data_IF_436688309999
#
_entry.id   IF_436688309999
#
_cell.length_a   1.000
_cell.length_b   1.000
_cell.length_c   1.000
_cell.angle_alpha   90.00
_cell.angle_beta   90.00
_cell.angle_gamma   90.00
#
_symmetry.space_group_name_H-M   'P 1'
#
loop_
_entity.id
_entity.type
_entity.pdbx_description
1 polymer ?
#
# COMPACT_ATOMS: atom_id res chain seq x y z
N UNK A 1 23.16 41.62 -47.80
CA UNK A 1 23.14 40.57 -47.11
C UNK A 1 21.83 40.12 -46.46
N UNK A 2 21.20 39.18 -46.51
CA UNK A 2 19.36 39.00 -46.22
C UNK A 2 19.56 38.56 -45.28
N UNK A 3 19.06 39.06 -44.35
CA UNK A 3 18.59 38.27 -42.72
C UNK A 3 17.02 37.64 -43.12
N UNK A 4 17.34 36.20 -43.03
CA UNK A 4 15.71 35.80 -43.11
C UNK A 4 15.60 35.52 -41.22
N UNK A 5 14.56 36.34 -41.14
CA UNK A 5 13.56 35.73 -39.91
C UNK A 5 12.92 34.12 -39.95
N UNK A 6 13.38 33.02 -39.71
CA UNK A 6 12.22 32.01 -39.52
C UNK A 6 11.34 32.02 -38.08
N UNK A 7 9.67 32.39 -38.51
CA UNK A 7 8.82 32.51 -37.41
C UNK A 7 8.87 31.14 -37.69
N UNK A 8 8.78 30.59 -36.04
CA UNK A 8 8.06 28.97 -35.70
C UNK A 8 6.98 29.05 -35.61
N UNK A 9 5.98 28.70 -36.24
CA UNK A 9 4.22 28.41 -35.71
C UNK A 9 4.57 27.42 -35.19
N UNK A 10 4.24 27.78 -33.62
CA UNK A 10 3.45 26.91 -32.65
C UNK A 10 2.24 26.45 -33.08
N UNK A 11 1.78 25.03 -34.24
CA UNK A 11 0.29 25.08 -34.05
C UNK A 11 -0.26 24.54 -32.70
N UNK A 12 -1.18 25.15 -32.46
CA UNK A 12 -1.32 24.29 -31.35
C UNK A 12 -2.65 22.98 -31.68
N UNK A 13 -2.01 22.09 -31.31
CA UNK A 13 -3.17 20.47 -31.61
C UNK A 13 -3.95 20.38 -30.76
N UNK A 14 -5.31 21.03 -30.77
CA UNK A 14 -6.42 21.00 -30.37
C UNK A 14 -6.87 19.51 -29.85
N UNK A 15 -6.77 18.88 -28.67
CA UNK A 15 -7.01 17.54 -28.56
C UNK A 15 -8.63 17.63 -28.70
N UNK A 16 -9.56 17.48 -29.62
CA UNK A 16 -10.24 17.34 -29.77
C UNK A 16 -11.12 16.31 -28.18
N UNK A 17 -11.72 16.24 -27.27
CA UNK A 17 -12.30 16.00 -26.19
C UNK A 17 -13.22 14.65 -27.46
N UNK A 18 -13.12 13.68 -26.44
CA UNK A 18 -13.97 12.44 -26.93
C UNK A 18 -14.76 12.85 -26.63
N UNK A 19 -15.85 12.61 -27.52
CA UNK A 19 -17.60 12.69 -27.37
C UNK A 19 -17.84 11.51 -26.00
N UNK A 20 -18.97 12.80 -24.81
CA UNK A 20 -19.17 12.15 -23.74
C UNK A 20 -19.43 10.44 -24.17
N UNK A 21 -19.75 9.55 -23.07
CA UNK A 21 -19.88 8.29 -23.87
C UNK A 21 -21.57 8.30 -23.84
N UNK A 22 -22.18 7.30 -24.37
CA UNK A 22 -23.59 7.53 -25.20
C UNK A 22 -24.39 6.16 -24.88
N UNK A 23 -25.27 5.72 -24.38
CA UNK A 23 -26.08 4.25 -24.34
C UNK A 23 -26.45 4.26 -25.71
N UNK A 24 -26.96 5.00 -26.79
CA UNK A 24 -27.64 4.68 -28.18
C UNK A 24 -26.52 4.40 -28.81
N UNK A 25 -24.85 4.91 -29.00
CA UNK A 25 -24.42 4.76 -29.50
C UNK A 25 -23.10 3.11 -29.23
N UNK A 26 -22.63 3.36 -27.87
CA UNK A 26 -21.97 2.48 -27.36
C UNK A 26 -22.05 1.47 -26.79
N UNK A 27 -23.47 1.18 -26.16
CA UNK A 27 -24.02 0.12 -25.63
C UNK A 27 -25.00 -0.62 -26.59
N UNK A 28 -26.41 0.06 -26.62
CA UNK A 28 -27.28 -0.38 -27.31
C UNK A 28 -26.88 -1.41 -28.76
N UNK A 29 -25.86 -1.02 -29.48
CA UNK A 29 -26.12 -2.04 -30.43
C UNK A 29 -24.97 -3.33 -29.70
N UNK A 30 -24.73 -3.25 -28.41
CA UNK A 30 -24.20 -4.33 -28.07
C UNK A 30 -25.41 -5.02 -27.00
N UNK A 31 -26.35 -4.74 -26.68
CA UNK A 31 -27.27 -5.40 -25.88
C UNK A 31 -28.41 -5.72 -27.07
N UNK A 32 -28.65 -5.34 -28.55
CA UNK A 32 -29.80 -5.92 -29.30
C UNK A 32 -28.79 -6.84 -29.61
N UNK A 33 -27.44 -6.89 -30.23
CA UNK A 33 -27.35 -8.18 -30.92
C UNK A 33 -26.66 -9.30 -29.99
N UNK A 34 -26.78 -9.10 -28.85
CA UNK A 34 -25.90 -10.23 -27.56
C UNK A 34 -27.02 -10.12 -26.13
N UNK A 35 -28.14 -9.47 -26.15
CA UNK A 35 -28.76 -9.97 -24.78
C UNK A 35 -29.84 -9.76 -25.14
N UNK A 36 -30.60 -9.16 -26.07
CA UNK A 36 -32.27 -9.09 -25.96
C UNK A 36 -33.05 -10.18 -26.53
N UNK A 37 -32.65 -10.81 -27.15
CA UNK A 37 -33.12 -12.52 -27.57
C UNK A 37 -33.19 -13.37 -26.76
N UNK A 38 -32.44 -12.97 -25.35
CA UNK A 38 -32.89 -13.84 -24.28
C UNK A 38 -33.83 -12.88 -22.84
N UNK A 39 -33.29 -11.85 -22.86
CA UNK A 39 -33.47 -10.41 -21.86
C UNK A 39 -34.37 -9.56 -22.40
N UNK A 40 -35.15 -9.35 -23.34
CA UNK A 40 -36.68 -8.50 -23.85
C UNK A 40 -37.74 -9.11 -22.80
N UNK A 41 -38.91 -7.83 -22.97
CA UNK A 41 -40.15 -8.39 -22.55
C UNK A 41 -40.95 -9.28 -23.12
N UNK A 42 -40.42 -10.03 -23.90
CA UNK A 42 -41.04 -11.12 -24.13
C UNK A 42 -40.53 -12.34 -23.63
N UNK A 43 -39.22 -12.21 -23.26
CA UNK A 43 -38.14 -13.94 -22.98
C UNK A 43 -38.53 -14.03 -21.77
N UNK A 44 -37.73 -12.16 -21.07
CA UNK A 44 -37.59 -12.55 -19.48
C UNK A 44 -36.44 -13.52 -19.05
N UNK A 45 -35.51 -13.80 -19.18
CA UNK A 45 -34.68 -14.76 -18.96
C UNK A 45 -34.04 -14.58 -17.90
N UNK A 46 -34.34 -15.50 -16.75
CA UNK A 46 -33.45 -14.90 -15.43
C UNK A 46 -34.39 -13.77 -14.64
N UNK A 47 -35.49 -13.81 -15.04
CA UNK A 47 -36.28 -12.86 -14.46
C UNK A 47 -35.68 -10.98 -15.28
N UNK A 48 -34.88 -10.91 -15.54
CA UNK A 48 -34.34 -9.84 -16.08
C UNK A 48 -34.95 -9.06 -17.37
N UNK A 49 -35.31 -7.92 -17.47
CA UNK A 49 -35.29 -7.24 -19.15
C UNK A 49 -34.34 -6.20 -19.30
N UNK A 50 -33.97 -5.88 -20.23
CA UNK A 50 -32.57 -4.66 -20.87
C UNK A 50 -33.14 -4.10 -21.62
N UNK A 51 -34.29 -4.44 -22.70
CA UNK A 51 -34.89 -3.30 -24.03
C UNK A 51 -35.53 -2.14 -23.25
N UNK A 52 -36.01 -1.95 -21.84
CA UNK A 52 -36.15 -0.45 -21.43
C UNK A 52 -34.79 0.17 -20.74
N UNK A 53 -33.89 -0.29 -20.59
CA UNK A 53 -33.08 0.15 -19.92
C UNK A 53 -31.82 1.20 -21.07
N UNK A 54 -31.62 2.29 -20.27
CA UNK A 54 -30.97 3.37 -20.54
C UNK A 54 -29.70 4.04 -20.53
N UNK A 55 -29.24 5.33 -20.30
CA UNK A 55 -27.78 5.45 -19.42
C UNK A 55 -28.08 5.00 -18.57
N UNK A 56 -26.59 5.16 -17.69
CA UNK A 56 -26.68 4.52 -16.55
C UNK A 56 -26.82 5.73 -15.55
N UNK A 57 -27.40 5.63 -14.66
CA UNK A 57 -28.18 6.52 -13.72
C UNK A 57 -28.16 5.67 -12.11
N UNK A 58 -28.29 6.43 -11.08
CA UNK A 58 -27.70 5.88 -9.60
C UNK A 58 -29.56 4.60 -9.66
N UNK A 59 -30.43 5.15 -10.35
CA UNK A 59 -31.49 3.95 -10.33
C UNK A 59 -30.97 2.85 -10.38
N UNK A 60 -30.92 2.71 -12.02
CA UNK A 60 -30.56 1.59 -12.84
C UNK A 60 -29.01 0.71 -12.48
N UNK A 61 -28.29 1.49 -11.24
CA UNK A 61 -26.99 0.98 -10.80
C UNK A 61 -27.52 -0.50 -10.85
N UNK A 62 -28.08 -1.23 -10.32
CA UNK A 62 -27.79 -2.31 -9.55
C UNK A 62 -28.10 -3.42 -10.37
N UNK A 63 -28.46 -2.85 -11.80
CA UNK A 63 -29.10 -3.87 -13.07
C UNK A 63 -27.65 -3.55 -13.92
N UNK A 64 -26.99 -2.49 -14.14
CA UNK A 64 -25.62 -2.13 -15.14
C UNK A 64 -24.49 -2.56 -14.06
N UNK A 65 -24.32 -2.90 -12.77
CA UNK A 65 -23.39 -3.10 -11.99
C UNK A 65 -23.68 -5.05 -12.39
N UNK A 66 -24.78 -5.22 -12.62
CA UNK A 66 -25.04 -6.76 -12.92
C UNK A 66 -24.57 -7.25 -14.38
N UNK A 67 -24.98 -6.62 -15.37
CA UNK A 67 -24.87 -6.53 -16.64
C UNK A 67 -23.13 -6.66 -17.15
N UNK A 68 -22.59 -5.22 -15.96
CA UNK A 68 -21.01 -5.07 -16.35
C UNK A 68 -20.45 -6.90 -15.63
N UNK A 69 -20.93 -7.16 -14.45
CA UNK A 69 -20.09 -8.17 -13.75
C UNK A 69 -19.87 -9.31 -15.03
N UNK A 70 -21.29 -9.67 -15.12
CA UNK A 70 -21.75 -11.04 -16.29
C UNK A 70 -20.51 -10.57 -17.47
N UNK A 71 -20.99 -9.76 -17.95
CA UNK A 71 -20.17 -9.44 -19.49
C UNK A 71 -18.83 -9.61 -19.01
N UNK A 72 -18.35 -8.89 -17.89
CA UNK A 72 -16.79 -9.02 -17.95
C UNK A 72 -16.00 -9.94 -17.73
N UNK A 73 -16.78 -11.24 -16.73
CA UNK A 73 -16.48 -12.56 -16.35
C UNK A 73 -16.68 -13.42 -17.40
N UNK A 74 -17.18 -13.11 -18.91
CA UNK A 74 -17.81 -13.66 -20.17
C UNK A 74 -18.63 -14.99 -19.65
N UNK A 75 -19.58 -14.89 -18.92
CA UNK A 75 -20.71 -15.45 -18.14
C UNK A 75 -21.80 -15.31 -18.59
N UNK A 76 -22.07 -14.11 -19.77
CA UNK A 76 -23.17 -13.61 -20.48
C UNK A 76 -22.66 -13.50 -21.58
N UNK A 77 -22.94 -13.45 -23.11
CA UNK A 77 -23.72 -14.29 -22.98
C UNK A 77 -23.29 -16.18 -22.73
N UNK A 78 -24.47 -16.94 -22.46
CA UNK A 78 -24.18 -18.49 -22.02
C UNK A 78 -23.13 -18.92 -23.09
N UNK A 79 -21.93 -19.60 -22.70
CA UNK A 79 -20.87 -20.06 -23.60
C UNK A 79 -21.88 -21.46 -24.61
N UNK A 80 -22.88 -21.70 -24.23
CA UNK A 80 -23.42 -22.30 -25.00
C UNK A 80 -24.09 -21.72 -26.57
N UNK A 81 -24.08 -20.35 -26.65
CA UNK A 81 -24.58 -19.64 -27.68
C UNK A 81 -23.55 -19.34 -28.66
N UNK A 82 -24.53 -19.38 -29.74
CA UNK A 82 -23.17 -19.66 -31.05
C UNK A 82 -22.56 -18.00 -31.11
N UNK A 83 -23.20 -16.62 -31.01
CA UNK A 83 -23.04 -15.61 -31.13
C UNK A 83 -22.31 -14.73 -29.36
N UNK A 84 -21.33 -14.82 -29.90
CA UNK A 84 -20.46 -14.68 -28.51
C UNK A 84 -19.44 -13.20 -29.06
N UNK A 85 -19.78 -12.70 -28.07
CA UNK A 85 -19.37 -11.45 -28.48
C UNK A 85 -17.73 -11.28 -28.34
N UNK A 86 -16.12 -10.48 -29.13
CA UNK A 86 -15.28 -10.58 -28.92
C UNK A 86 -14.90 -9.98 -27.97
N UNK A 87 -13.19 -9.96 -27.74
CA UNK A 87 -13.04 -9.41 -26.59
C UNK A 87 -12.62 -8.13 -26.49
N UNK A 88 -13.03 -7.23 -27.63
CA UNK A 88 -12.98 -5.44 -27.61
C UNK A 88 -14.08 -5.35 -27.48
N UNK A 89 -15.31 -5.60 -27.95
CA UNK A 89 -16.64 -6.04 -27.92
C UNK A 89 -17.63 -5.39 -26.39
N UNK A 90 -16.58 -6.73 -25.92
CA UNK A 90 -16.60 -6.79 -24.14
C UNK A 90 -16.07 -5.69 -23.45
N UNK A 91 -15.14 -5.81 -23.54
CA UNK A 91 -14.23 -4.19 -22.81
C UNK A 91 -14.63 -3.15 -23.34
N UNK A 92 -14.85 -2.90 -24.53
CA UNK A 92 -16.25 -1.38 -25.01
C UNK A 92 -17.32 -1.57 -23.98
N UNK A 93 -17.69 -2.01 -24.17
CA UNK A 93 -19.18 -2.32 -23.07
C UNK A 93 -18.74 -2.26 -21.38
N UNK A 94 -17.63 -2.89 -20.85
CA UNK A 94 -17.69 -2.59 -19.45
C UNK A 94 -16.53 -1.96 -19.40
N UNK A 95 -16.20 -0.80 -19.86
CA UNK A 95 -15.37 0.30 -20.11
C UNK A 95 -16.92 1.63 -20.18
N UNK A 96 -17.56 1.34 -20.65
CA UNK A 96 -18.86 2.52 -20.58
C UNK A 96 -19.45 2.24 -19.22
N UNK A 97 -19.97 0.89 -18.94
CA UNK A 97 -20.29 0.68 -17.89
C UNK A 97 -20.35 1.22 -16.76
N UNK A 98 -18.46 0.73 -16.55
CA UNK A 98 -17.90 1.58 -15.44
C UNK A 98 -17.52 2.65 -15.50
N UNK A 99 -17.69 3.38 -16.71
CA UNK A 99 -17.06 4.98 -16.21
C UNK A 99 -18.70 5.85 -16.36
N UNK A 100 -19.59 4.96 -16.61
CA UNK A 100 -21.14 5.33 -16.15
C UNK A 100 -21.41 5.27 -14.88
N UNK A 101 -21.03 3.86 -14.29
CA UNK A 101 -21.15 4.16 -12.80
C UNK A 101 -20.57 4.91 -12.10
N UNK A 102 -19.29 5.34 -12.43
CA UNK A 102 -18.36 5.74 -11.62
C UNK A 102 -18.69 7.27 -11.46
N UNK A 103 -19.75 8.14 -12.63
CA UNK A 103 -19.77 9.08 -13.06
C UNK A 103 -21.20 9.39 -12.10
N UNK A 104 -22.14 8.42 -12.52
CA UNK A 104 -23.80 8.39 -11.66
C UNK A 104 -23.63 8.81 -10.07
N UNK A 105 -22.26 7.58 -9.91
CA UNK A 105 -22.19 7.53 -8.23
C UNK A 105 -21.51 8.73 -7.49
N UNK A 106 -20.54 9.69 -8.61
CA UNK A 106 -19.75 10.41 -7.83
C UNK A 106 -19.77 10.98 -6.63
N UNK A 107 -21.39 11.92 -6.28
CA UNK A 107 -21.72 12.10 -5.31
C UNK A 107 -22.38 11.65 -4.31
N UNK A 108 -22.56 9.85 -4.33
CA UNK A 108 -23.65 9.47 -4.01
C UNK A 108 -22.63 7.95 -3.36
N UNK A 109 -21.11 8.85 -2.97
CA UNK A 109 -20.25 7.26 -2.23
C UNK A 109 -19.16 6.80 -2.92
N UNK A 110 -19.40 7.53 -4.46
CA UNK A 110 -18.65 6.23 -5.83
C UNK A 110 -18.67 5.11 -5.88
N UNK A 111 -17.89 4.97 -6.97
CA UNK A 111 -17.78 3.50 -7.26
C UNK A 111 -16.64 3.10 -7.89
N UNK A 112 -16.07 2.16 -6.68
CA UNK A 112 -14.93 1.66 -6.74
C UNK A 112 -14.81 0.26 -6.78
N UNK A 113 -15.91 -0.54 -7.39
CA UNK A 113 -15.66 -1.84 -6.84
C UNK A 113 -14.44 -2.71 -8.15
N UNK A 114 -14.56 -2.17 -9.92
CA UNK A 114 -13.53 -2.64 -10.59
C UNK A 114 -12.32 -2.53 -9.72
N UNK A 115 -11.91 -1.30 -8.84
CA UNK A 115 -10.46 -1.42 -8.49
C UNK A 115 -10.09 -2.39 -7.11
N UNK A 116 -11.11 -3.13 -6.52
CA UNK A 116 -11.03 -3.71 -5.81
C UNK A 116 -10.10 -5.35 -5.69
N UNK A 117 -8.74 -5.64 -5.42
CA UNK A 117 -7.96 -6.74 -5.51
C UNK A 117 -8.92 -7.90 -5.95
N UNK A 118 -10.34 -8.24 -5.70
CA UNK A 118 -10.80 -9.12 -5.73
C UNK A 118 -11.64 -9.57 -7.13
N UNK A 119 -11.80 -8.22 -7.62
CA UNK A 119 -11.85 -8.25 -9.14
C UNK A 119 -10.96 -8.01 -10.23
N UNK A 120 -9.31 -7.65 -9.73
CA UNK A 120 -8.13 -8.39 -10.44
C UNK A 120 -7.73 -9.62 -10.82
N UNK A 121 -8.21 -10.64 -10.12
CA UNK A 121 -8.23 -12.10 -10.31
C UNK A 121 -9.10 -12.33 -11.56
N UNK A 122 -9.97 -11.61 -11.97
CA UNK A 122 -10.95 -11.83 -12.94
C UNK A 122 -10.48 -11.82 -14.67
N UNK A 123 -9.27 -11.00 -14.77
CA UNK A 123 -8.64 -11.66 -15.70
C UNK A 123 -8.55 -12.93 -16.67
N UNK A 124 -8.45 -13.18 -17.75
CA UNK A 124 -8.18 -14.15 -18.57
C UNK A 124 -7.18 -14.64 -18.25
N UNK A 125 -6.83 -15.66 -17.82
CA UNK A 125 -5.52 -16.74 -17.16
C UNK A 125 -4.18 -16.41 -18.37
N UNK A 126 -4.90 -16.78 -19.96
CA UNK A 126 -4.11 -16.33 -21.06
C UNK A 126 -3.29 -14.99 -21.57
N UNK A 127 -4.24 -14.19 -21.19
CA UNK A 127 -3.82 -13.33 -21.03
C UNK A 127 -3.23 -12.84 -20.15
N UNK A 128 -2.70 -13.40 -18.98
CA UNK A 128 -1.74 -12.86 -18.30
C UNK A 128 -0.40 -13.65 -18.35
N UNK A 129 -0.76 -15.02 -18.52
CA UNK A 129 0.11 -16.54 -18.94
C UNK A 129 0.57 -17.04 -20.08
N UNK A 130 -0.46 -16.74 -20.43
CA UNK A 130 -0.21 -17.01 -22.49
C UNK A 130 0.90 -16.37 -22.92
N UNK A 131 1.20 -16.60 -24.26
CA UNK A 131 2.07 -16.11 -25.04
C UNK A 131 2.27 -14.82 -25.22
N UNK A 132 3.31 -13.49 -24.59
CA UNK A 132 3.15 -12.31 -24.79
C UNK A 132 3.36 -11.86 -26.31
N UNK A 133 1.91 -11.26 -26.75
CA UNK A 133 2.71 -10.48 -28.23
C UNK A 133 4.14 -9.64 -28.35
N UNK A 134 4.68 -10.02 -29.44
CA UNK A 134 5.99 -10.12 -29.99
C UNK A 134 6.22 -8.54 -29.55
N UNK A 135 5.74 -7.38 -29.29
CA UNK A 135 5.98 -5.89 -28.98
C UNK A 135 5.55 -5.87 -27.53
N UNK A 136 5.21 -6.69 -27.08
CA UNK A 136 5.09 -6.71 -25.47
C UNK A 136 6.21 -7.50 -24.49
N UNK A 137 6.77 -6.30 -23.75
CA UNK A 137 8.09 -7.05 -22.86
C UNK A 137 7.03 -7.65 -21.76
N UNK A 138 7.49 -8.61 -21.31
CA UNK A 138 6.61 -9.23 -19.99
C UNK A 138 6.92 -7.93 -18.86
N UNK A 139 5.85 -7.81 -18.07
CA UNK A 139 6.29 -7.09 -16.81
C UNK A 139 6.95 -7.62 -15.70
N UNK A 140 7.93 -7.24 -16.26
CA UNK A 140 9.18 -7.62 -14.72
C UNK A 140 8.82 -6.48 -13.89
N UNK A 141 9.06 -7.04 -12.55
CA UNK A 141 9.09 -5.96 -11.28
C UNK A 141 10.43 -6.43 -10.85
N UNK A 142 11.43 -4.91 -10.33
CA UNK A 142 12.59 -5.40 -9.78
C UNK A 142 11.60 -6.21 -8.76
N UNK A 143 13.19 -7.04 -7.75
CA UNK A 143 12.57 -7.82 -6.77
C UNK A 143 11.02 -7.86 -5.62
N UNK A 144 11.02 -8.15 -5.43
CA UNK A 144 9.70 -7.68 -5.03
C UNK A 144 9.53 -8.29 -3.78
N UNK A 145 9.38 -7.41 -2.34
CA UNK A 145 9.28 -8.32 -1.50
C UNK A 145 8.15 -8.94 -1.12
N UNK A 146 8.32 -10.15 -1.22
CA UNK A 146 6.77 -11.02 -0.32
C UNK A 146 6.04 -10.70 0.65
N UNK A 147 5.19 -9.73 0.99
CA UNK A 147 4.38 -9.13 1.60
C UNK A 147 3.39 -9.92 2.70
N UNK A 148 3.72 -11.73 2.34
CA UNK A 148 3.34 -12.73 3.05
C UNK A 148 3.18 -12.94 4.41
N UNK A 149 4.72 -12.61 4.59
CA UNK A 149 4.84 -12.59 6.83
C UNK A 149 4.48 -11.44 7.13
N UNK A 150 4.44 -11.00 8.24
CA UNK A 150 4.39 -9.83 8.85
C UNK A 150 5.93 -9.06 9.36
N UNK A 151 6.72 -10.78 9.76
CA UNK A 151 8.09 -10.30 10.23
C UNK A 151 8.97 -9.75 9.27
N UNK A 152 8.71 -10.14 8.22
CA UNK A 152 9.78 -9.41 7.11
C UNK A 152 10.00 -7.93 7.24
N UNK A 153 9.10 -7.17 7.59
CA UNK A 153 8.84 -5.91 8.02
C UNK A 153 9.38 -5.62 8.67
N UNK A 154 9.35 -6.25 10.08
CA UNK A 154 9.43 -5.79 11.25
C UNK A 154 11.23 -6.16 11.09
N UNK A 155 11.73 -7.25 10.56
CA UNK A 155 13.21 -7.55 10.75
C UNK A 155 13.88 -5.90 9.38
N UNK A 156 13.18 -5.87 8.22
CA UNK A 156 13.80 -4.94 7.54
C UNK A 156 13.59 -3.16 8.58
N UNK A 157 12.71 -2.60 9.28
CA UNK A 157 12.53 -1.66 10.62
C UNK A 157 13.62 -1.81 11.11
N UNK A 158 14.14 -2.96 11.53
CA UNK A 158 15.40 -3.68 12.53
C UNK A 158 16.48 -3.17 12.18
N UNK A 159 16.67 -3.12 10.58
CA UNK A 159 17.94 -2.96 10.12
C UNK A 159 18.29 -1.44 10.18
N UNK A 160 16.92 -0.90 9.95
CA UNK A 160 17.09 0.72 9.80
C UNK A 160 18.06 1.16 11.44
N UNK A 161 17.35 0.94 12.39
CA UNK A 161 17.47 1.16 13.37
C UNK A 161 18.30 0.74 14.33
N UNK A 162 18.88 -0.63 14.09
CA UNK A 162 19.79 -1.47 15.12
C UNK A 162 20.53 -1.35 14.12
N UNK A 163 22.24 -1.92 14.64
CA UNK A 163 23.37 -2.54 13.73
C UNK A 163 23.57 -4.41 13.75
N UNK A 164 22.31 -4.87 12.82
CA UNK A 164 22.71 -6.25 12.89
C UNK A 164 24.24 -6.92 12.15
N UNK A 165 24.60 -8.06 12.86
CA UNK A 165 25.01 -8.89 12.38
C UNK A 165 25.24 -9.23 11.05
N UNK A 166 26.58 -9.33 10.19
CA UNK A 166 26.62 -9.84 9.21
C UNK A 166 26.61 -11.25 9.22
N UNK A 167 26.44 -12.25 7.78
CA UNK A 167 26.39 -13.75 8.07
C UNK A 167 27.82 -14.04 7.85
N UNK A 168 28.06 -15.26 8.93
CA UNK A 168 29.27 -15.47 9.54
C UNK A 168 28.74 -17.12 9.12
N UNK A 169 29.57 -17.42 7.26
CA UNK A 169 29.95 -18.93 7.03
C UNK A 169 30.39 -19.80 8.00
N UNK A 170 31.01 -19.57 8.84
CA UNK A 170 31.67 -20.44 10.33
C UNK A 170 30.88 -20.40 11.07
N UNK A 171 30.18 -19.73 11.89
CA UNK A 171 28.88 -20.10 12.30
C UNK A 171 27.69 -19.84 12.30
N UNK A 172 27.12 -20.66 11.08
CA UNK A 172 25.90 -20.22 10.43
C UNK A 172 24.48 -20.48 10.95
N UNK A 173 24.43 -21.02 12.63
CA UNK A 173 23.75 -20.83 13.61
C UNK A 173 23.40 -20.09 14.32
N UNK A 174 24.50 -18.58 14.44
CA UNK A 174 24.29 -17.13 14.61
C UNK A 174 23.50 -16.66 14.26
N UNK A 175 22.34 -15.71 14.60
CA UNK A 175 21.31 -14.40 14.49
C UNK A 175 22.24 -13.27 13.16
N UNK A 176 21.77 -13.68 12.22
CA UNK A 176 22.14 -12.61 11.41
C UNK A 176 21.30 -11.27 10.87
N UNK A 177 21.40 -10.92 10.11
CA UNK A 177 20.84 -9.52 9.41
C UNK A 177 19.56 -10.51 8.31
N UNK A 178 18.67 -10.30 8.17
CA UNK A 178 17.71 -10.81 7.68
C UNK A 178 16.87 -12.05 8.50
N UNK A 179 17.65 -12.43 9.88
CA UNK A 179 16.44 -13.39 10.91
C UNK A 179 15.48 -12.47 11.11
N UNK A 180 14.73 -13.59 11.64
CA UNK A 180 13.56 -13.82 12.37
C UNK A 180 13.78 -13.10 13.81
N UNK A 181 12.80 -11.88 14.19
CA UNK A 181 13.13 -11.34 15.67
C UNK A 181 12.41 -12.01 16.40
N UNK A 182 13.36 -13.00 17.20
CA UNK A 182 13.00 -13.99 18.38
C UNK A 182 12.13 -13.33 19.48
N UNK A 183 10.70 -13.74 20.20
CA UNK A 183 10.19 -13.27 21.17
C UNK A 183 11.33 -13.11 22.29
N UNK A 184 11.04 -12.29 23.13
CA UNK A 184 11.61 -11.68 24.40
C UNK A 184 11.36 -12.96 25.45
N UNK A 185 11.78 -12.55 26.71
CA UNK A 185 11.71 -13.58 27.60
C UNK A 185 9.98 -13.43 28.17
N UNK A 186 9.18 -12.20 28.04
CA UNK A 186 7.90 -12.68 28.21
C UNK A 186 6.80 -13.05 26.98
N UNK A 187 7.72 -13.71 26.20
CA UNK A 187 6.48 -13.66 24.68
C UNK A 187 6.63 -13.37 23.80
N UNK A 188 6.72 -11.72 23.74
CA UNK A 188 5.98 -10.82 23.04
C UNK A 188 7.29 -10.41 21.70
N UNK A 189 7.24 -10.32 20.46
CA UNK A 189 8.27 -9.74 19.61
C UNK A 189 7.80 -8.38 19.49
N UNK A 190 8.89 -7.66 19.72
CA UNK A 190 9.45 -6.47 20.06
C UNK A 190 10.60 -6.23 19.53
N UNK A 191 10.51 -4.66 18.37
CA UNK A 191 12.02 -4.15 18.36
C UNK A 191 12.08 -3.31 18.98
N UNK A 192 13.38 -3.10 19.35
CA UNK A 192 13.76 -2.15 20.78
C UNK A 192 14.86 -1.05 20.04
N UNK A 193 15.03 -0.22 20.21
CA UNK A 193 16.19 1.18 19.65
C UNK A 193 17.28 1.05 20.29
N UNK A 194 18.32 0.86 19.44
CA UNK A 194 19.49 1.51 19.44
C UNK A 194 20.27 0.50 21.05
N UNK A 195 20.11 -0.55 20.68
CA UNK A 195 20.57 -1.73 21.63
C UNK A 195 22.22 -1.83 21.70
N UNK A 196 22.48 -1.42 20.54
CA UNK A 196 23.82 -2.28 20.35
C UNK A 196 25.13 -0.45 21.30
N UNK A 197 24.17 0.28 21.50
CA UNK A 197 24.96 1.27 22.30
C UNK A 197 25.02 1.38 23.73
N UNK A 198 24.20 0.29 24.20
CA UNK A 198 23.69 0.61 25.87
C UNK A 198 25.00 -0.55 26.14
N UNK A 199 25.47 0.12 27.10
CA UNK A 199 26.80 -0.17 27.67
C UNK A 199 26.43 -0.65 29.49
N UNK A 200 25.40 -0.43 29.93
CA UNK A 200 25.31 -0.40 31.20
C UNK A 200 24.26 0.14 31.58
N UNK A 201 23.02 -0.56 32.84
CA UNK A 201 22.58 0.20 33.72
C UNK A 201 22.40 -0.28 34.93
N UNK A 202 21.59 0.91 35.44
CA UNK A 202 20.84 0.74 36.99
C UNK A 202 20.18 -0.17 37.27
N UNK A 203 20.21 -1.29 38.38
CA UNK A 203 19.47 -2.14 38.65
C UNK A 203 19.50 -3.75 37.76
N UNK A 204 19.02 -4.77 38.04
CA UNK A 204 19.37 -6.14 37.14
C UNK A 204 18.73 -6.00 36.30
N UNK A 205 18.79 -7.51 35.14
CA UNK A 205 17.84 -7.66 34.01
C UNK A 205 16.43 -7.52 33.53
N UNK A 206 15.42 -7.37 34.62
CA UNK A 206 14.49 -6.96 34.78
C UNK A 206 14.05 -5.80 34.52
N UNK A 207 14.84 -4.72 35.47
CA UNK A 207 15.17 -3.49 35.00
C UNK A 207 15.69 -3.18 33.61
N UNK A 208 16.07 -3.68 33.17
CA UNK A 208 17.13 -3.40 31.82
C UNK A 208 15.93 -3.58 31.19
N UNK A 209 14.95 -4.67 31.21
CA UNK A 209 14.08 -5.14 30.49
C UNK A 209 12.80 -3.92 30.38
N UNK A 210 13.02 -3.63 31.50
CA UNK A 210 11.76 -2.12 31.10
C UNK A 210 12.05 -1.17 30.98
N UNK A 211 13.65 -0.58 31.14
CA UNK A 211 13.54 0.35 30.40
C UNK A 211 14.54 0.72 29.01
N UNK A 212 14.54 -0.66 28.13
CA UNK A 212 14.64 -0.34 26.86
C UNK A 212 13.31 -0.13 26.17
N UNK A 213 13.60 1.00 25.55
CA UNK A 213 12.41 1.74 24.55
C UNK A 213 12.23 0.58 23.54
N UNK A 214 10.95 0.45 22.68
CA UNK A 214 11.12 -0.27 21.35
C UNK A 214 9.27 -0.10 21.99
N UNK A 215 8.80 -1.10 20.21
CA UNK A 215 7.54 -1.34 19.96
C UNK A 215 6.93 -2.54 19.28
N UNK A 216 5.91 -3.21 19.53
CA UNK A 216 5.71 -4.73 19.03
C UNK A 216 4.91 -3.99 17.70
N UNK A 217 4.86 -5.48 17.27
CA UNK A 217 4.20 -5.12 15.91
C UNK A 217 2.31 -5.04 15.92
N UNK A 218 2.11 -4.17 15.48
CA UNK A 218 0.69 -3.32 15.41
C UNK A 218 -0.30 -4.79 14.78
N UNK A 219 -0.23 -6.24 15.32
CA UNK A 219 -1.16 -6.74 14.29
C UNK A 219 -2.65 -7.42 14.35
N UNK A 220 -3.32 -7.07 14.23
CA UNK A 220 -4.67 -7.22 13.71
C UNK A 220 -5.46 -8.30 13.48
N UNK A 221 -5.06 -9.55 14.06
CA UNK A 221 -5.30 -10.85 13.19
C UNK A 221 -7.19 -11.06 14.00
N UNK A 222 -7.48 -10.80 14.89
CA UNK A 222 -8.48 -10.55 15.32
C UNK A 222 -9.89 -9.88 14.80
N UNK A 223 -9.35 -8.48 14.07
CA UNK A 223 -10.46 -8.16 13.02
C UNK A 223 -10.32 -8.97 11.06
N UNK A 224 -11.44 -9.14 10.34
CA UNK A 224 -11.35 -9.11 9.16
C UNK A 224 -11.41 -7.68 8.47
N UNK A 225 -11.19 -6.29 9.60
CA UNK A 225 -11.09 -5.32 8.76
C UNK A 225 -9.38 -4.77 9.26
N UNK A 226 -8.17 -5.85 9.12
CA UNK A 226 -6.82 -5.17 8.23
C UNK A 226 -7.33 -4.04 7.73
N UNK A 227 -6.12 -3.51 6.75
CA UNK A 227 -6.28 -2.37 5.69
C UNK A 227 -6.83 -2.64 4.42
N UNK A 228 -7.88 -4.02 4.26
CA UNK A 228 -8.74 -4.48 3.27
C UNK A 228 -9.90 -3.23 3.41
N UNK A 229 -10.19 -2.68 4.16
CA UNK A 229 -10.68 -1.15 3.91
C UNK A 229 -10.44 -0.24 3.44
N UNK A 230 -8.75 0.16 3.79
CA UNK A 230 -8.18 1.24 3.55
C UNK A 230 -7.35 1.58 2.08
N UNK A 231 -7.88 0.58 0.84
CA UNK A 231 -7.01 1.22 -0.29
C UNK A 231 -8.60 2.25 -1.11
N UNK A 232 -9.57 2.89 -0.49
CA UNK A 232 -9.67 3.49 -0.94
C UNK A 232 -10.50 4.83 0.09
N UNK A 233 -10.27 4.67 1.40
CA UNK A 233 -10.62 5.41 1.91
C UNK A 233 -9.60 6.59 2.65
N UNK A 234 -10.17 8.34 2.53
CA UNK A 234 -9.30 9.05 2.64
C UNK A 234 -8.94 9.62 3.79
N UNK A 235 -9.15 8.65 5.41
CA UNK A 235 -9.02 8.96 6.45
C UNK A 235 -9.20 7.92 7.21
N UNK A 236 -7.89 7.81 7.80
CA UNK A 236 -7.27 6.80 8.55
C UNK A 236 -6.95 7.20 10.29
N UNK A 237 -8.90 7.12 10.38
CA UNK A 237 -9.20 7.94 12.18
C UNK A 237 -9.11 7.00 12.97
N UNK A 238 -9.05 5.95 13.15
CA UNK A 238 -8.85 4.66 14.01
C UNK A 238 -7.78 4.53 15.12
N UNK A 239 -7.86 4.17 16.54
CA UNK A 239 -7.18 4.05 17.51
C UNK A 239 -5.82 2.91 16.54
N UNK A 240 -5.82 2.31 16.20
CA UNK A 240 -5.19 1.71 15.27
C UNK A 240 -3.90 2.22 14.40
N UNK A 241 -4.78 3.12 13.75
CA UNK A 241 -4.23 4.16 12.79
C UNK A 241 -3.36 4.89 13.40
N UNK A 242 -3.96 5.77 14.35
CA UNK A 242 -3.04 6.68 15.78
C UNK A 242 -2.34 6.05 16.05
N UNK A 243 -2.03 4.66 16.36
CA UNK A 243 -0.95 3.86 17.07
C UNK A 243 0.40 3.81 15.84
N UNK A 244 -0.15 3.49 14.99
CA UNK A 244 0.95 3.24 13.31
C UNK A 244 1.61 4.61 13.52
N UNK A 245 0.82 5.72 13.36
CA UNK A 245 1.20 7.10 13.65
C UNK A 245 2.69 7.65 14.45
N UNK A 246 1.91 6.91 15.29
CA UNK A 246 2.43 7.39 16.64
C UNK A 246 4.15 6.72 16.87
N UNK A 247 3.96 5.39 16.48
CA UNK A 247 5.63 3.99 16.15
C UNK A 247 6.00 4.88 14.71
N UNK A 248 5.64 5.46 14.11
CA UNK A 248 6.23 6.30 12.89
C UNK A 248 7.03 7.34 13.37
N UNK A 249 6.43 8.10 13.83
CA UNK A 249 6.81 9.27 14.46
C UNK A 249 8.32 8.61 15.52
N UNK A 250 7.78 7.39 16.27
CA UNK A 250 9.09 7.30 17.07
C UNK A 250 10.77 6.88 16.21
N UNK A 251 10.06 6.43 15.12
CA UNK A 251 10.80 5.48 14.21
C UNK A 251 11.84 6.29 13.91
N UNK A 252 10.87 7.62 13.21
CA UNK A 252 11.93 9.30 12.47
C UNK A 252 12.27 9.30 13.35
N UNK A 253 11.54 9.74 14.43
CA UNK A 253 12.74 10.57 15.80
C UNK A 253 13.90 9.85 15.79
N UNK A 254 13.98 8.55 15.95
CA UNK A 254 15.46 7.60 16.35
C UNK A 254 16.15 7.83 14.97
N UNK A 255 15.90 7.72 13.97
CA UNK A 255 16.10 7.80 12.77
C UNK A 255 17.07 8.63 12.71
N UNK A 256 16.62 9.93 13.34
CA UNK A 256 17.10 11.57 12.96
C UNK A 256 17.84 11.81 14.17
N UNK A 257 17.33 11.45 15.23
CA UNK A 257 18.11 11.90 16.58
C UNK A 257 18.96 11.10 17.08
N UNK A 258 18.86 9.77 16.77
CA UNK A 258 19.46 8.59 17.96
C UNK A 258 18.16 8.39 19.19
N UNK A 259 18.18 7.97 20.38
CA UNK A 259 17.68 7.65 21.68
C UNK A 259 17.99 8.66 22.24
N UNK A 260 17.19 9.36 23.04
CA UNK A 260 16.99 11.06 23.84
C UNK A 260 18.26 10.11 24.93
N UNK A 261 19.25 10.88 25.22
CA UNK A 261 20.20 10.49 25.78
C UNK A 261 20.75 12.14 26.55
N UNK A 262 20.51 11.98 27.65
CA UNK A 262 21.35 13.40 28.96
C UNK A 262 22.75 12.96 29.08
N UNK A 263 23.91 14.30 28.96
CA UNK A 263 25.25 13.94 29.07
C UNK A 263 25.95 13.11 30.13
N UNK A 264 24.79 12.68 31.39
CA UNK A 264 25.33 12.37 32.59
C UNK A 264 25.60 10.36 32.02
N UNK A 265 24.18 9.95 31.18
CA UNK A 265 24.50 8.60 30.73
C UNK A 265 25.41 8.59 30.11
N UNK A 266 26.13 9.31 29.27
CA UNK A 266 27.81 8.75 28.65
C UNK A 266 28.86 8.64 29.59
N UNK A 267 28.70 9.29 30.75
CA UNK A 267 30.01 9.28 31.73
C UNK A 267 30.01 8.00 32.78
N UNK A 268 28.40 7.32 33.04
CA UNK A 268 28.58 6.11 33.88
C UNK A 268 28.15 6.90 35.25
N UNK A 269 28.22 7.61 35.74
CA UNK A 269 28.00 8.62 37.01
C UNK A 269 26.48 9.27 36.77
N UNK A 270 25.60 8.57 37.73
CA UNK A 270 24.71 9.41 38.09
C UNK A 270 24.77 10.68 38.58
N UNK A 271 23.70 11.70 38.31
CA UNK A 271 23.98 13.00 39.01
C UNK A 271 23.20 13.03 40.33
N UNK A 272 23.72 13.97 41.44
CA UNK A 272 22.82 13.90 42.22
C UNK A 272 21.84 13.51 42.63
N UNK A 273 20.91 14.13 41.91
CA UNK A 273 19.24 14.67 41.69
C UNK A 273 18.89 13.07 41.88
N UNK A 274 19.26 12.11 41.27
CA UNK A 274 19.26 10.66 40.77
C UNK A 274 19.83 9.43 42.71
N UNK A 275 19.84 10.41 43.53
CA UNK A 275 20.86 9.77 44.62
C UNK A 275 20.35 8.70 45.48
N UNK A 276 18.74 9.25 45.71
CA UNK A 276 17.92 9.06 46.91
C UNK A 276 16.37 8.55 45.63
N UNK A 277 15.98 8.61 44.29
CA UNK A 277 15.59 8.30 43.81
C UNK A 277 15.41 7.18 42.69
N UNK A 278 14.65 6.11 42.76
CA UNK A 278 14.55 4.84 42.18
C UNK A 278 14.33 5.08 40.76
N UNK A 279 15.16 5.13 39.70
CA UNK A 279 15.39 4.85 38.39
C UNK A 279 15.40 3.86 37.72
N UNK A 280 15.66 2.26 38.57
CA UNK A 280 15.14 0.90 37.71
C UNK A 280 14.06 0.58 36.74
N UNK A 281 14.45 0.57 35.62
CA UNK A 281 13.26 0.39 34.65
C UNK A 281 12.99 1.60 34.43
N UNK A 282 13.74 2.50 34.12
CA UNK A 282 13.21 3.69 33.38
C UNK A 282 14.34 4.33 32.75
N UNK A 283 14.42 5.04 31.24
CA UNK A 283 15.33 5.68 30.67
C UNK A 283 16.32 5.88 30.96
N UNK A 284 16.26 6.97 31.88
CA UNK A 284 17.29 7.34 32.54
C UNK A 284 18.37 6.30 33.16
N UNK A 285 18.01 5.20 33.57
CA UNK A 285 18.99 3.80 34.03
C UNK A 285 19.95 3.44 33.19
N UNK A 286 19.91 3.74 31.78
CA UNK A 286 20.33 3.50 30.73
C UNK A 286 21.89 3.84 30.96
N UNK A 287 22.82 3.25 30.60
CA UNK A 287 24.08 4.14 30.29
C UNK A 287 24.62 4.03 28.98
N UNK A 288 24.93 4.92 27.77
CA UNK A 288 25.42 4.51 26.66
C UNK A 288 26.99 4.60 26.24
N UNK A 289 27.19 4.49 25.04
CA UNK A 289 28.83 4.57 24.07
C UNK A 289 28.62 5.33 23.27
N UNK A 290 29.21 6.63 23.80
CA UNK A 290 29.67 8.06 22.64
C UNK A 290 29.19 7.74 21.38
N UNK A 291 29.86 6.47 20.58
CA UNK A 291 29.81 6.28 19.55
C UNK A 291 28.58 5.87 18.68
N UNK A 292 28.03 6.35 17.81
CA UNK A 292 26.68 5.89 17.36
C UNK A 292 27.00 4.78 16.30
N UNK A 293 26.52 3.59 16.85
CA UNK A 293 26.29 2.50 16.43
C UNK A 293 25.55 2.02 15.34
N UNK A 294 24.41 2.44 15.22
CA UNK A 294 23.25 2.01 14.28
C UNK A 294 23.43 2.81 13.11
N UNK A 295 22.52 2.54 12.03
CA UNK A 295 22.82 2.74 10.35
C UNK A 295 22.53 4.19 10.66
N UNK A 296 23.15 5.41 9.62
CA UNK A 296 22.81 6.70 9.81
C UNK A 296 21.66 6.53 8.06
N UNK A 297 20.87 6.82 7.96
CA UNK A 297 19.75 6.63 7.41
C UNK A 297 19.85 8.53 6.82
N UNK A 298 19.20 8.01 5.48
CA UNK A 298 18.93 9.67 4.49
C UNK A 298 18.08 10.51 5.49
N UNK A 299 17.03 10.28 6.58
CA UNK A 299 16.67 10.90 7.07
C UNK A 299 17.27 11.37 8.79
N UNK A 300 18.36 10.70 8.91
CA UNK A 300 19.62 11.39 9.34
C UNK A 300 20.20 12.88 8.75
N UNK A 301 20.73 12.95 7.56
CA UNK A 301 21.17 13.99 7.32
C UNK A 301 19.96 14.97 6.66
N UNK A 302 18.86 14.72 6.47
CA UNK A 302 18.05 15.85 5.97
C UNK A 302 17.59 16.24 7.24
N UNK A 303 17.30 15.86 8.37
CA UNK A 303 17.30 16.69 9.97
C UNK A 303 18.46 17.79 9.85
N UNK A 304 19.62 17.67 9.25
CA UNK A 304 21.15 18.70 9.30
C UNK A 304 20.71 19.87 8.84
N UNK A 305 20.34 19.25 7.63
CA UNK A 305 19.75 20.89 6.80
C UNK A 305 18.34 21.57 6.87
N UNK A 306 19.09 23.25 7.06
CA UNK A 306 18.46 23.75 7.70
C UNK A 306 17.24 24.41 6.74
N UNK A 307 17.10 24.36 5.68
CA UNK A 307 16.14 24.34 4.08
C UNK A 307 16.29 23.45 3.44
N UNK A 308 16.04 21.65 3.13
CA UNK A 308 16.18 21.00 2.34
C UNK A 308 15.45 21.40 1.07
N UNK A 309 15.90 21.10 -0.21
CA UNK A 309 14.91 20.90 -1.36
C UNK A 309 14.32 20.70 -1.33
N UNK A 310 13.20 20.45 -2.19
CA UNK A 310 11.81 19.48 -2.24
C UNK A 310 12.18 18.24 -2.72
N UNK A 311 13.01 18.39 -3.78
CA UNK A 311 13.98 17.02 -4.07
C UNK A 311 13.77 15.55 -3.14
N UNK A 312 14.79 16.33 -2.27
CA UNK A 312 15.29 15.49 -0.84
C UNK A 312 13.94 15.61 -0.20
N UNK A 313 12.65 15.87 -0.09
CA UNK A 313 11.55 15.75 0.82
C UNK A 313 10.92 14.56 0.19
N UNK A 314 11.21 14.05 -0.90
CA UNK A 314 10.32 13.41 -1.59
C UNK A 314 10.41 12.06 -1.96
N UNK A 315 10.17 10.80 -1.07
CA UNK A 315 11.27 9.73 -0.93
C UNK A 315 10.40 9.26 -2.21
#
# INVERSE_FOLDING_TARGET
>A
MNRFLMFLAAGALAVQAAPSPSFKRDALPFLEQYCFDCHDAETKKGELVLDELTEVTPENFGVWKSVWEQVALKEMPPKKKKNQPDAKERLRLSSWIVDGLEQAMKEKGGFNTHLLPAKGNHLDHDLLFGELPKDLEPASTPARIWRIHPQEHLVRLNELINKEPEYNPKAPGLRTRGDHISWNNQGEVKVYYGLDRIKGQVGGSAAYAAAITGFSPILNTTGHHGLRSYPILYSVNGAQASQIARHAEDIVRFMAYGPKIEPYQFSGKLPEKYKDVDIRGTVESLFYKEEVMRPLTPVYDLVQEENPPEEKLRA
#
